data_IF_222139436191
#
_entry.id   IF_222139436191
#
_cell.length_a   1.000
_cell.length_b   1.000
_cell.length_c   1.000
_cell.angle_alpha   90.00
_cell.angle_beta   90.00
_cell.angle_gamma   90.00
#
_symmetry.space_group_name_H-M   'P 1'
#
loop_
_entity.id
_entity.type
_entity.pdbx_description
1 polymer ?
#
# COMPACT_ATOMS: atom_id res chain seq x y z
N UNK A 1 16.79 -6.22 -38.15
CA UNK A 1 15.59 -6.07 -36.99
C UNK A 1 15.85 -7.09 -36.20
N UNK A 2 16.63 -7.27 -35.42
CA UNK A 2 16.87 -8.72 -34.56
C UNK A 2 15.30 -9.21 -33.26
N UNK A 3 14.84 -10.11 -34.07
CA UNK A 3 13.78 -10.78 -33.72
C UNK A 3 13.38 -11.93 -32.34
N UNK A 4 14.75 -11.78 -31.42
CA UNK A 4 15.05 -11.97 -29.97
C UNK A 4 14.91 -11.97 -28.64
N UNK A 5 14.16 -10.96 -28.79
CA UNK A 5 13.43 -10.22 -27.22
C UNK A 5 12.64 -10.81 -27.18
N UNK A 6 12.44 -12.30 -27.40
CA UNK A 6 11.57 -13.42 -26.48
C UNK A 6 11.64 -13.01 -25.21
N UNK A 7 10.94 -12.10 -24.71
CA UNK A 7 10.56 -11.49 -23.20
C UNK A 7 10.43 -13.18 -22.53
N UNK A 8 11.59 -13.68 -21.89
CA UNK A 8 11.12 -14.78 -20.78
C UNK A 8 10.57 -14.55 -19.64
N UNK A 9 9.81 -15.01 -19.19
CA UNK A 9 8.95 -14.99 -17.40
C UNK A 9 9.90 -14.67 -16.61
N UNK A 10 11.27 -15.17 -16.53
CA UNK A 10 11.84 -14.71 -15.24
C UNK A 10 11.64 -14.59 -14.10
N UNK A 11 10.81 -15.39 -13.87
CA UNK A 11 10.75 -16.06 -12.35
C UNK A 11 11.34 -16.95 -11.95
N UNK A 12 12.00 -17.14 -10.69
CA UNK A 12 12.56 -18.28 -10.00
C UNK A 12 11.98 -19.51 -10.13
N UNK A 13 12.16 -20.13 -10.81
CA UNK A 13 11.65 -21.23 -10.42
C UNK A 13 12.17 -22.15 -8.60
N UNK A 14 11.64 -23.50 -8.40
CA UNK A 14 12.03 -24.48 -7.24
C UNK A 14 13.70 -24.44 -7.33
N UNK A 15 14.03 -24.50 -8.66
CA UNK A 15 15.71 -24.87 -8.93
C UNK A 15 16.23 -23.79 -8.67
N UNK A 16 16.17 -22.26 -8.53
CA UNK A 16 16.54 -21.32 -8.46
C UNK A 16 16.69 -20.86 -9.90
N UNK A 17 16.65 -21.39 -10.90
CA UNK A 17 16.84 -20.69 -12.03
C UNK A 17 15.57 -19.87 -12.65
N UNK A 18 15.93 -18.72 -13.33
CA UNK A 18 14.92 -17.89 -14.25
C UNK A 18 13.98 -18.83 -14.97
N UNK A 19 12.66 -18.57 -14.92
CA UNK A 19 11.62 -19.61 -16.00
C UNK A 19 11.83 -19.14 -17.29
N UNK A 20 12.49 -19.68 -17.97
CA UNK A 20 12.16 -19.58 -19.70
C UNK A 20 11.18 -19.53 -20.31
N UNK A 21 9.88 -19.62 -19.72
CA UNK A 21 8.76 -19.81 -20.66
C UNK A 21 8.51 -18.76 -20.79
N UNK A 22 7.68 -18.47 -22.01
CA UNK A 22 7.18 -16.73 -22.67
C UNK A 22 6.03 -16.66 -21.45
N UNK A 23 6.26 -14.96 -21.73
CA UNK A 23 5.17 -14.62 -20.99
C UNK A 23 3.76 -14.62 -21.07
N UNK A 24 2.35 -14.97 -20.54
CA UNK A 24 1.08 -14.85 -21.31
C UNK A 24 0.77 -13.39 -22.11
N UNK A 25 0.39 -13.12 -23.00
CA UNK A 25 0.16 -11.87 -24.01
C UNK A 25 -0.35 -10.71 -22.90
N UNK A 26 0.22 -9.85 -23.42
CA UNK A 26 0.06 -8.80 -22.16
C UNK A 26 0.75 -8.67 -21.13
N UNK A 27 1.25 -9.85 -20.56
CA UNK A 27 1.71 -9.80 -19.02
C UNK A 27 3.20 -9.81 -19.21
N UNK A 28 4.14 -9.76 -17.96
CA UNK A 28 5.26 -9.91 -17.61
C UNK A 28 5.90 -11.14 -17.28
N UNK A 29 4.42 -12.30 -16.88
CA UNK A 29 4.51 -13.63 -16.41
C UNK A 29 4.34 -14.44 -17.17
N UNK A 30 4.74 -15.48 -17.22
CA UNK A 30 4.07 -16.95 -18.04
C UNK A 30 2.76 -17.93 -17.09
N UNK A 31 1.57 -18.41 -17.68
CA UNK A 31 0.54 -18.99 -17.21
C UNK A 31 0.85 -19.50 -15.94
N UNK A 32 2.27 -20.20 -15.31
CA UNK A 32 2.48 -20.64 -14.33
C UNK A 32 3.12 -20.06 -13.43
N UNK A 33 3.17 -18.82 -13.18
CA UNK A 33 4.29 -18.07 -12.36
C UNK A 33 3.56 -16.29 -12.03
N UNK A 34 2.01 -16.63 -12.82
CA UNK A 34 1.24 -15.49 -12.13
C UNK A 34 0.75 -14.54 -13.37
N UNK A 35 0.74 -15.02 -14.70
CA UNK A 35 0.65 -14.89 -15.88
C UNK A 35 -0.84 -15.55 -16.16
N UNK A 36 -1.08 -16.19 -15.36
CA UNK A 36 -2.73 -16.70 -16.01
C UNK A 36 -3.70 -15.48 -15.94
N UNK A 37 -4.91 -16.29 -16.78
CA UNK A 37 -5.88 -15.35 -16.71
C UNK A 37 -6.58 -15.06 -15.56
N UNK A 38 -7.37 -13.99 -14.69
CA UNK A 38 -7.65 -14.02 -13.87
C UNK A 38 -6.63 -14.03 -12.35
N UNK A 39 -5.27 -14.21 -12.99
CA UNK A 39 -4.47 -13.86 -12.04
C UNK A 39 -4.13 -12.10 -11.17
N UNK A 40 -3.69 -12.50 -9.99
CA UNK A 40 -3.32 -11.32 -9.73
C UNK A 40 -4.30 -10.63 -8.91
N UNK A 41 -3.88 -9.54 -7.68
CA UNK A 41 -4.73 -9.12 -7.21
C UNK A 41 -6.34 -8.56 -7.53
N UNK A 42 -7.27 -8.62 -7.37
CA UNK A 42 -8.61 -7.56 -7.40
C UNK A 42 -8.74 -6.44 -8.14
N UNK A 43 -9.01 -5.70 -8.51
CA UNK A 43 -8.56 -4.07 -7.94
C UNK A 43 -10.17 -3.61 -7.63
N UNK A 44 -9.98 -2.68 -6.43
CA UNK A 44 -11.46 -2.13 -5.90
C UNK A 44 -11.71 -2.86 -4.59
N UNK A 45 -13.23 -2.50 -4.60
CA UNK A 45 -13.30 -3.03 -3.19
C UNK A 45 -13.40 -4.21 -3.16
N UNK A 46 -13.06 -5.24 -3.87
CA UNK A 46 -13.16 -6.81 -3.94
C UNK A 46 -11.42 -7.21 -3.30
N UNK A 47 -10.49 -6.27 -3.27
CA UNK A 47 -9.25 -6.76 -2.82
C UNK A 47 -9.41 -6.90 -1.05
N UNK A 48 -8.71 -7.72 -0.73
CA UNK A 48 -8.32 -7.99 -0.02
C UNK A 48 -7.99 -6.86 1.38
N UNK A 49 -7.06 -6.13 0.45
CA UNK A 49 -6.24 -4.53 1.19
C UNK A 49 -6.67 -3.97 1.22
N UNK A 50 -8.49 -3.39 0.89
CA UNK A 50 -8.84 -2.56 0.17
C UNK A 50 -9.26 -1.99 1.55
N UNK A 51 -8.71 -0.58 1.36
CA UNK A 51 -8.70 0.45 3.06
C UNK A 51 -9.59 1.51 2.68
N UNK A 52 -9.29 2.13 1.11
CA UNK A 52 -10.29 3.71 0.96
C UNK A 52 -9.48 3.68 -0.32
N UNK A 53 -9.05 2.94 -1.43
CA UNK A 53 -9.03 3.16 -3.06
C UNK A 53 -7.43 3.72 -2.82
N UNK A 54 -6.87 4.60 -1.82
CA UNK A 54 -5.47 5.34 -2.52
C UNK A 54 -4.83 4.31 -2.82
N UNK A 55 -4.23 3.09 -2.83
CA UNK A 55 -3.79 2.11 -3.58
C UNK A 55 -4.15 1.69 -4.97
N UNK A 56 -5.30 1.45 -5.17
CA UNK A 56 -6.57 1.07 -6.11
C UNK A 56 -6.15 1.55 -7.82
N UNK A 57 -6.33 0.84 -8.66
CA UNK A 57 -6.02 1.60 -10.22
C UNK A 57 -7.61 1.98 -10.47
N UNK A 58 -8.64 1.81 -9.65
CA UNK A 58 -9.78 2.22 -10.12
C UNK A 58 -9.99 3.89 -9.56
N UNK A 59 -9.04 3.78 -8.97
CA UNK A 59 -9.64 5.40 -8.34
C UNK A 59 -9.15 6.67 -9.07
N UNK A 60 -9.67 7.16 -9.36
CA UNK A 60 -9.13 8.66 -10.60
C UNK A 60 -7.90 9.35 -9.69
N UNK A 61 -7.32 9.96 -10.32
CA UNK A 61 -6.07 10.42 -9.77
C UNK A 61 -6.39 11.38 -8.49
N UNK A 62 -7.64 12.50 -9.29
CA UNK A 62 -8.30 13.09 -7.73
C UNK A 62 -8.45 12.25 -6.33
N UNK A 63 -9.48 11.44 -6.76
CA UNK A 63 -9.46 10.07 -5.75
C UNK A 63 -8.83 9.90 -4.99
N UNK A 64 -7.58 9.47 -5.42
CA UNK A 64 -6.19 8.99 -4.98
C UNK A 64 -5.92 10.17 -4.01
N UNK A 65 -5.58 11.29 -4.91
CA UNK A 65 -5.36 12.57 -3.95
C UNK A 65 -6.09 12.69 -2.91
N UNK A 66 -7.34 12.97 -3.09
CA UNK A 66 -8.36 13.18 -1.90
C UNK A 66 -8.32 12.22 -0.77
N UNK A 67 -8.18 11.28 -0.96
CA UNK A 67 -7.77 9.65 -0.09
C UNK A 67 -6.71 10.11 0.97
N UNK A 68 -5.29 10.66 0.08
CA UNK A 68 -3.94 10.86 0.51
C UNK A 68 -4.19 12.06 1.47
N UNK A 69 -5.05 13.19 1.02
CA UNK A 69 -5.21 14.18 1.63
C UNK A 69 -6.01 13.87 3.45
N UNK A 70 -7.05 13.51 3.02
CA UNK A 70 -7.59 12.68 4.35
C UNK A 70 -7.05 11.85 5.39
N UNK A 71 -5.90 10.66 4.58
CA UNK A 71 -5.46 10.06 5.45
C UNK A 71 -3.95 10.79 6.28
N UNK A 72 -3.33 11.85 5.39
CA UNK A 72 -2.22 12.69 6.35
C UNK A 72 -3.28 13.51 7.09
N UNK A 73 -4.69 14.55 6.60
CA UNK A 73 -5.37 15.07 8.12
C UNK A 73 -5.36 14.15 9.30
N UNK A 74 -6.06 12.89 9.47
CA UNK A 74 -6.15 12.73 10.35
C UNK A 74 -5.35 12.09 10.85
N UNK A 75 -3.91 11.58 10.31
CA UNK A 75 -2.45 11.05 11.11
C UNK A 75 -2.08 12.50 11.84
N UNK A 76 -2.29 13.74 11.75
CA UNK A 76 -1.86 14.87 11.76
C UNK A 76 -2.70 15.39 13.47
N UNK A 77 -4.24 14.88 13.12
CA UNK A 77 -4.99 15.18 14.01
C UNK A 77 -4.81 14.50 15.20
N UNK A 78 -4.38 12.89 14.61
CA UNK A 78 -4.22 11.93 16.11
C UNK A 78 -2.92 12.40 16.82
N UNK A 79 -2.18 13.12 16.26
CA UNK A 79 -0.81 13.39 16.98
C UNK A 79 -0.99 14.67 17.57
N UNK A 80 -1.56 15.06 17.00
CA UNK A 80 -2.26 16.54 17.84
C UNK A 80 -2.71 16.54 19.31
N UNK A 81 -3.69 15.34 18.89
CA UNK A 81 -4.84 15.04 20.14
C UNK A 81 -3.65 14.07 21.25
N UNK A 82 -2.87 13.58 20.87
CA UNK A 82 -2.45 12.39 21.90
C UNK A 82 -0.89 14.03 22.21
N UNK A 83 -0.87 14.86 21.87
CA UNK A 83 0.26 16.10 22.53
C UNK A 83 -0.65 16.52 23.28
N UNK A 84 -1.69 16.79 22.94
CA UNK A 84 -2.77 17.44 24.04
C UNK A 84 -3.43 16.35 25.45
N UNK A 85 -3.25 15.47 25.12
CA UNK A 85 -2.82 14.28 26.17
C UNK A 85 -2.29 14.56 27.42
N UNK A 86 -1.02 14.45 26.35
CA UNK A 86 0.98 14.72 27.06
C UNK A 86 0.66 16.08 27.87
N UNK A 87 0.10 17.40 27.51
CA UNK A 87 0.33 18.02 28.07
C UNK A 87 -0.34 18.62 29.20
N UNK A 88 -2.17 17.61 29.02
CA UNK A 88 -3.17 17.73 29.72
C UNK A 88 -2.75 16.78 31.52
N UNK A 89 -2.18 15.80 31.46
CA UNK A 89 -1.57 14.88 32.03
C UNK A 89 -0.12 15.73 33.11
N UNK A 90 0.67 16.17 32.40
CA UNK A 90 1.84 17.48 32.58
C UNK A 90 1.34 18.20 33.68
N UNK A 91 0.28 19.01 33.05
CA UNK A 91 -0.63 19.97 33.65
C UNK A 91 -1.49 19.94 35.06
N UNK A 92 -2.13 18.13 35.25
CA UNK A 92 -2.12 17.53 36.31
C UNK A 92 -1.29 17.52 37.31
N UNK A 93 -0.32 16.46 36.76
CA UNK A 93 0.75 16.30 38.05
C UNK A 93 1.34 17.66 38.34
N UNK A 94 1.29 18.75 38.18
CA UNK A 94 1.96 19.97 38.30
C UNK A 94 1.15 20.61 39.59
N UNK A 95 -0.46 20.64 39.03
CA UNK A 95 -1.29 20.85 39.61
C UNK A 95 -1.46 19.49 40.82
N UNK A 96 -1.05 18.81 41.37
CA UNK A 96 -1.09 18.04 42.49
C UNK A 96 1.00 17.92 43.15
N UNK A 97 1.29 18.12 42.73
CA UNK A 97 2.79 18.15 43.03
C UNK A 97 3.05 19.62 43.76
N UNK A 98 2.55 20.87 43.36
CA UNK A 98 2.59 21.80 44.19
C UNK A 98 1.00 22.59 44.83
N UNK A 99 0.86 22.13 45.80
CA UNK A 99 -0.31 22.42 46.46
C UNK A 99 0.13 23.91 47.28
N UNK A 100 -0.59 25.05 46.69
CA UNK A 100 -0.84 26.57 47.06
C UNK A 100 -0.79 26.56 48.48
N UNK A 101 0.38 26.36 49.31
CA UNK A 101 0.49 27.48 50.74
C UNK A 101 -0.12 28.79 50.82
#
# INVERSE_FOLDING_TARGET
MNTRDQRHCGAKTRSGAPCRRSPAQGKARCRLHGGALGSGAPCGKRNGNWKGGRYSRVATPEQRRTAWQEYWAAKRAQRATAAADISDVLDLELRTLWPLE
#
